data_IF_715209113187
#
_entry.id   IF_715209113187
#
_cell.length_a   1.000
_cell.length_b   1.000
_cell.length_c   1.000
_cell.angle_alpha   90.00
_cell.angle_beta   90.00
_cell.angle_gamma   90.00
#
_symmetry.space_group_name_H-M   'P 1'
#
loop_
_entity.id
_entity.type
_entity.pdbx_description
1 polymer ?
#
# COMPACT_ATOMS: atom_id res chain seq x y z
N UNK A 1 -31.01 9.29 8.06
CA UNK A 1 -29.85 10.05 8.12
C UNK A 1 -29.03 9.69 7.47
N UNK A 2 -28.66 9.44 6.05
CA UNK A 2 -27.79 9.06 5.59
C UNK A 2 -26.82 9.75 5.69
N UNK A 3 -25.57 9.67 6.69
CA UNK A 3 -24.70 10.47 6.10
C UNK A 3 -24.07 10.25 5.18
N UNK A 4 -22.99 11.65 4.58
CA UNK A 4 -22.75 11.94 3.24
C UNK A 4 -21.69 10.39 3.22
N UNK A 5 -21.13 10.11 1.90
CA UNK A 5 -20.19 9.28 1.90
C UNK A 5 -18.66 10.02 1.69
N UNK A 6 -18.11 10.26 3.16
CA UNK A 6 -16.70 10.72 3.02
C UNK A 6 -15.20 9.52 2.33
N UNK A 7 -15.15 10.10 1.50
CA UNK A 7 -13.78 9.45 0.63
C UNK A 7 -12.20 9.72 1.32
N UNK A 8 -12.32 8.69 2.52
CA UNK A 8 -10.91 8.84 3.48
C UNK A 8 -9.56 7.99 2.35
N UNK A 9 -9.66 8.06 1.14
CA UNK A 9 -8.45 6.83 0.82
C UNK A 9 -8.43 7.57 -0.69
N UNK A 10 -6.83 7.57 -0.94
CA UNK A 10 -6.50 7.53 -2.65
C UNK A 10 -6.69 6.41 -3.77
N UNK A 11 -7.04 6.24 -4.68
CA UNK A 11 -7.11 5.66 -5.24
C UNK A 11 -6.20 5.04 -6.58
N UNK A 12 -6.32 3.83 -5.85
CA UNK A 12 -4.92 3.31 -7.79
C UNK A 12 -4.99 2.46 -8.08
N UNK A 13 -4.22 1.63 -8.60
CA UNK A 13 -4.67 0.29 -9.83
C UNK A 13 -3.63 -0.52 -9.36
N UNK A 14 -3.80 -1.94 -9.07
CA UNK A 14 -3.05 -3.22 -9.43
C UNK A 14 -2.53 -3.18 -10.92
N UNK A 15 -1.04 -2.82 -11.10
CA UNK A 15 -0.65 -3.31 -12.24
C UNK A 15 -0.27 -4.32 -12.81
N UNK A 16 0.37 -5.35 -11.35
CA UNK A 16 1.01 -6.47 -11.46
C UNK A 16 1.71 -7.05 -10.56
N UNK A 17 2.59 -7.83 -10.56
CA UNK A 17 3.64 -7.96 -9.59
C UNK A 17 4.99 -7.99 -9.89
N UNK A 18 5.88 -8.01 -9.01
CA UNK A 18 7.35 -7.64 -9.31
C UNK A 18 7.86 -9.01 -10.35
N UNK A 19 8.08 -8.58 -11.46
CA UNK A 19 8.51 -9.46 -12.47
C UNK A 19 9.70 -8.97 -13.48
N UNK A 20 10.51 -9.83 -13.62
CA UNK A 20 11.50 -9.84 -14.31
C UNK A 20 11.00 -10.37 -16.10
N UNK A 21 11.51 -10.17 -16.78
CA UNK A 21 11.41 -10.96 -18.36
C UNK A 21 10.79 -12.34 -18.54
N UNK A 22 11.16 -12.88 -17.81
CA UNK A 22 10.52 -14.53 -17.76
C UNK A 22 10.14 -14.81 -16.17
N UNK A 23 10.22 -14.66 -15.25
CA UNK A 23 9.61 -14.66 -13.84
C UNK A 23 9.15 -13.75 -13.17
N UNK A 24 8.18 -14.28 -12.92
CA UNK A 24 6.75 -13.23 -11.80
C UNK A 24 6.91 -13.78 -10.70
N UNK A 25 7.33 -12.75 -9.27
CA UNK A 25 7.28 -13.00 -7.81
C UNK A 25 6.23 -12.52 -7.27
N UNK A 26 5.14 -13.54 -7.16
CA UNK A 26 3.78 -12.57 -6.35
C UNK A 26 3.32 -12.62 -4.91
N UNK A 27 4.89 -12.62 -4.56
CA UNK A 27 4.39 -12.14 -3.03
C UNK A 27 4.42 -10.55 -2.70
N UNK A 28 4.80 -9.44 -3.93
CA UNK A 28 5.24 -8.94 -4.11
C UNK A 28 4.40 -7.82 -5.04
N UNK A 29 3.46 -7.05 -5.02
CA UNK A 29 2.31 -6.40 -6.04
C UNK A 29 3.14 -5.44 -6.21
N UNK A 30 2.76 -4.36 -7.76
CA UNK A 30 3.10 -3.23 -8.12
C UNK A 30 1.47 -2.59 -8.16
N UNK A 31 1.71 -1.40 -7.75
CA UNK A 31 0.41 -0.71 -7.59
C UNK A 31 1.02 0.89 -8.00
N UNK A 32 -0.28 1.24 -8.57
CA UNK A 32 0.18 3.01 -8.92
C UNK A 32 -1.03 3.91 -8.27
N UNK A 33 -0.68 4.57 -7.73
CA UNK A 33 -1.02 5.49 -7.16
C UNK A 33 -1.79 6.83 -7.49
N UNK A 34 -3.22 7.00 -7.20
CA UNK A 34 -4.09 8.37 -9.01
C UNK A 34 -2.92 9.43 -8.11
N UNK A 35 -2.31 10.16 -9.05
CA UNK A 35 -1.66 11.68 -8.80
C UNK A 35 -0.91 11.25 -8.28
N UNK A 36 0.06 10.50 -8.25
CA UNK A 36 1.63 10.24 -7.96
C UNK A 36 2.58 9.76 -9.60
N UNK A 37 3.17 10.83 -9.66
CA UNK A 37 4.19 10.71 -10.41
C UNK A 37 5.35 10.52 -10.66
N UNK A 38 6.03 11.08 -9.45
CA UNK A 38 7.50 11.27 -8.81
C UNK A 38 7.69 10.42 -7.86
N UNK A 39 8.78 9.76 -7.72
CA UNK A 39 9.13 9.13 -6.43
C UNK A 39 9.45 9.63 -5.39
N UNK A 40 9.31 11.12 -5.00
CA UNK A 40 9.14 12.12 -4.02
C UNK A 40 8.03 12.09 -3.12
N UNK A 41 7.10 11.85 -4.30
CA UNK A 41 5.53 12.11 -3.71
C UNK A 41 5.15 10.86 -3.35
N UNK A 42 5.98 9.29 -3.67
CA UNK A 42 5.55 8.01 -2.99
C UNK A 42 5.83 8.40 -1.90
N UNK A 43 6.94 8.76 -1.32
CA UNK A 43 8.06 8.79 0.35
C UNK A 43 6.31 9.12 1.21
N UNK A 44 5.38 9.93 0.77
CA UNK A 44 4.17 9.93 1.98
C UNK A 44 3.24 8.58 2.25
N UNK A 45 3.10 7.95 1.43
CA UNK A 45 2.74 7.11 0.71
C UNK A 45 3.01 5.54 1.73
N UNK A 46 4.65 5.52 2.20
CA UNK A 46 5.23 4.66 2.25
C UNK A 46 4.78 4.23 4.03
N UNK A 47 4.40 2.74 4.31
CA UNK A 47 3.70 1.96 5.34
C UNK A 47 2.48 2.50 5.30
N UNK A 48 1.39 3.16 4.52
CA UNK A 48 0.32 3.09 4.65
C UNK A 48 -0.60 1.99 3.98
N UNK A 49 -1.62 1.64 4.73
CA UNK A 49 -2.46 0.71 4.56
C UNK A 49 -3.23 0.54 3.61
N UNK A 50 -3.08 -0.62 2.85
CA UNK A 50 -3.19 -0.68 1.43
C UNK A 50 -4.91 -1.99 1.68
N UNK A 51 -6.36 -1.72 0.80
CA UNK A 51 -6.89 -2.41 1.10
C UNK A 51 -7.75 -2.79 -0.70
N UNK A 52 -7.67 -4.13 -0.95
CA UNK A 52 -8.00 -4.08 -2.31
C UNK A 52 -8.85 -5.33 -2.06
N UNK A 53 -10.46 -5.02 -2.08
CA UNK A 53 -12.10 -5.08 -2.17
C UNK A 53 -12.35 -6.10 -3.24
N UNK A 54 -13.23 -6.63 -2.98
CA UNK A 54 -13.64 -7.65 -3.85
C UNK A 54 -15.11 -8.70 -3.78
N UNK A 55 -15.94 -8.69 -4.89
CA UNK A 55 -17.42 -9.27 -4.29
C UNK A 55 -16.94 -10.49 -4.67
N UNK A 56 -17.93 -11.63 -3.70
CA UNK A 56 -17.65 -12.72 -4.14
C UNK A 56 -19.27 -13.42 -4.17
N UNK A 57 -19.53 -14.50 -4.35
CA UNK A 57 -20.93 -15.22 -4.27
C UNK A 57 -21.73 -15.31 -3.13
N UNK A 58 -20.39 -15.86 -2.52
CA UNK A 58 -20.93 -16.05 -1.09
C UNK A 58 -20.87 -15.21 0.08
N UNK A 59 -21.89 -15.03 0.82
CA UNK A 59 -22.05 -14.33 1.74
C UNK A 59 -20.96 -14.70 3.02
N UNK A 60 -20.24 -13.94 3.67
CA UNK A 60 -19.09 -13.88 5.03
C UNK A 60 -19.89 -12.44 5.78
N UNK A 61 -20.16 -12.94 7.24
CA UNK A 61 -20.41 -11.82 7.72
C UNK A 61 -21.07 -10.92 8.01
N UNK A 62 -22.52 -10.77 6.94
CA UNK A 62 -23.54 -10.73 6.31
C UNK A 62 -23.42 -9.43 4.87
N UNK A 63 -22.63 -9.53 4.55
CA UNK A 63 -21.88 -9.28 3.52
C UNK A 63 -21.20 -10.13 2.37
N UNK A 64 -21.59 -9.69 0.99
CA UNK A 64 -20.93 -10.42 -0.18
C UNK A 64 -19.46 -10.04 -0.45
N UNK A 65 -18.84 -8.38 0.25
CA UNK A 65 -17.66 -8.07 -0.05
C UNK A 65 -16.48 -8.32 1.22
N UNK A 66 -15.64 -8.48 0.50
CA UNK A 66 -14.36 -9.30 0.95
C UNK A 66 -13.62 -8.44 0.90
N UNK A 67 -12.42 -7.88 1.78
CA UNK A 67 -11.32 -7.44 1.83
C UNK A 67 -10.15 -7.85 1.86
N UNK A 68 -9.02 -8.15 1.28
CA UNK A 68 -7.54 -8.48 1.72
C UNK A 68 -6.86 -6.99 2.04
N UNK A 69 -6.08 -7.11 2.88
CA UNK A 69 -4.90 -6.12 3.75
C UNK A 69 -3.73 -5.99 3.14
N UNK A 70 -3.38 -5.05 2.79
CA UNK A 70 -1.57 -4.84 3.12
C UNK A 70 -0.97 -3.84 3.29
N UNK A 71 0.18 -3.67 2.99
CA UNK A 71 0.47 -2.28 3.27
C UNK A 71 1.78 -1.78 1.86
N UNK A 72 2.09 -0.70 1.60
CA UNK A 72 2.72 0.08 0.79
C UNK A 72 4.34 -0.55 1.52
N UNK A 73 5.19 -0.50 0.80
CA UNK A 73 6.42 -1.08 1.20
C UNK A 73 7.67 -0.30 1.01
N UNK A 74 8.01 0.24 -0.23
CA UNK A 74 8.43 0.69 -0.92
C UNK A 74 8.20 1.30 -2.22
N UNK A 75 9.39 2.50 -2.86
CA UNK A 75 8.75 2.90 -4.15
C UNK A 75 9.44 2.29 -5.41
N UNK A 76 9.28 2.48 -6.32
CA UNK A 76 9.25 1.18 -7.76
C UNK A 76 9.48 2.23 -8.89
N UNK A 77 10.73 1.99 -9.53
CA UNK A 77 11.50 2.89 -10.46
C UNK A 77 10.74 4.38 -10.25
N UNK A 78 10.79 5.26 -11.37
CA UNK A 78 10.81 6.73 -10.90
C UNK A 78 9.37 7.17 -11.10
N UNK A 79 8.57 6.14 -12.17
CA UNK A 79 7.33 7.07 -12.48
C UNK A 79 6.07 6.56 -11.54
N UNK A 80 6.51 6.92 -10.16
CA UNK A 80 5.28 6.68 -8.89
C UNK A 80 4.84 5.59 -8.62
N UNK A 81 5.01 4.31 -9.19
CA UNK A 81 4.44 3.27 -8.61
C UNK A 81 5.18 2.28 -6.95
N UNK A 82 4.82 2.27 -6.84
CA UNK A 82 4.99 1.41 -5.41
C UNK A 82 5.03 -0.21 -5.54
N UNK A 83 5.87 -0.63 -4.68
CA UNK A 83 5.57 -1.95 -4.17
C UNK A 83 4.96 -2.56 -2.76
N UNK A 84 3.80 -3.35 -2.93
CA UNK A 84 3.27 -3.32 -1.74
C UNK A 84 3.23 -5.27 -1.61
N UNK A 85 2.88 -5.19 -0.46
CA UNK A 85 2.79 -6.38 0.36
C UNK A 85 1.69 -7.08 1.26
N UNK A 86 0.74 -8.07 0.75
CA UNK A 86 -0.43 -8.48 0.98
C UNK A 86 -0.08 -9.26 2.51
N UNK A 87 -1.41 -9.49 3.12
CA UNK A 87 -1.47 -10.21 4.55
C UNK A 87 -1.31 -11.86 3.76
N UNK A 88 -2.04 -12.01 2.65
CA UNK A 88 -2.30 -13.56 1.43
C UNK A 88 -1.65 -12.18 0.45
N UNK A 89 -0.84 -13.28 -0.92
CA UNK A 89 -0.60 -13.09 -1.74
C UNK A 89 -1.80 -12.54 -2.55
N UNK A 90 -1.90 -11.51 -3.41
CA UNK A 90 -3.58 -11.01 -4.61
C UNK A 90 -3.51 -11.80 -5.22
N UNK A 91 -4.82 -12.42 -5.74
CA UNK A 91 -5.19 -13.26 -6.78
C UNK A 91 -5.03 -12.49 -8.47
N UNK A 92 -4.39 -13.23 -9.15
CA UNK A 92 -4.31 -12.92 -11.19
C UNK A 92 -5.38 -12.15 -11.32
N UNK A 93 -6.74 -12.64 -11.27
CA UNK A 93 -7.83 -11.68 -11.20
C UNK A 93 -7.65 -10.01 -10.77
N UNK A 94 -7.10 -9.87 -9.44
CA UNK A 94 -7.22 -8.38 -9.41
C UNK A 94 -6.22 -7.72 -9.86
N UNK A 95 -5.54 -8.28 -10.98
CA UNK A 95 -5.01 -7.56 -12.00
C UNK A 95 -5.50 -5.92 -12.92
N UNK A 96 -4.85 -4.80 -12.98
CA UNK A 96 -5.80 -3.53 -13.81
C UNK A 96 -7.14 -3.60 -12.84
N UNK A 97 -7.51 -4.34 -11.68
CA UNK A 97 -8.21 -3.98 -10.64
C UNK A 97 -8.11 -2.80 -9.70
N UNK A 98 -9.00 -1.85 -9.18
CA UNK A 98 -8.70 -0.42 -8.05
C UNK A 98 -8.67 -1.08 -7.13
N UNK A 99 -7.97 -0.18 -6.16
CA UNK A 99 -7.18 -0.18 -4.95
C UNK A 99 -7.48 0.87 -3.87
N UNK A 100 -7.76 0.45 -2.26
CA UNK A 100 -7.69 1.58 -2.07
C UNK A 100 -6.46 2.08 -0.89
N UNK A 101 -5.91 2.95 -1.25
CA UNK A 101 -4.75 3.68 -0.02
C UNK A 101 -4.90 4.32 0.81
N UNK A 102 -5.21 3.60 1.88
CA UNK A 102 -5.82 4.49 3.08
C UNK A 102 -4.61 5.69 3.47
N UNK A 103 -5.13 7.26 4.49
CA UNK A 103 -4.14 7.89 4.29
C UNK A 103 -3.32 7.73 5.81
N UNK A 104 -3.86 6.65 6.58
CA UNK A 104 -3.10 6.29 7.55
C UNK A 104 -2.51 4.37 7.68
N UNK A 105 -1.53 4.34 8.73
CA UNK A 105 -1.34 5.27 9.85
C UNK A 105 -1.01 6.82 9.55
N UNK A 106 -1.27 7.52 10.06
CA UNK A 106 -0.86 8.83 9.96
C UNK A 106 0.82 9.17 10.59
N UNK A 107 2.22 9.42 9.52
CA UNK A 107 3.30 9.40 10.23
C UNK A 107 3.12 10.89 10.70
N UNK A 108 2.58 11.02 11.87
CA UNK A 108 2.78 12.58 12.40
C UNK A 108 4.21 13.35 12.97
N UNK A 109 4.14 14.70 11.60
CA UNK A 109 5.24 15.86 11.56
C UNK A 109 6.13 15.38 12.00
N UNK A 110 7.19 14.16 12.27
CA UNK A 110 8.31 14.10 12.90
C UNK A 110 9.35 13.54 11.99
N UNK A 111 9.53 14.01 10.64
CA UNK A 111 10.17 13.64 9.45
C UNK A 111 11.51 14.25 9.48
N UNK A 112 11.72 15.02 10.65
CA UNK A 112 13.17 16.17 10.76
C UNK A 112 13.63 15.46 11.85
N UNK A 113 13.42 13.99 12.50
CA UNK A 113 14.57 13.74 13.63
C UNK A 113 15.50 12.78 13.20
N UNK A 114 16.77 12.99 13.89
CA UNK A 114 17.38 11.48 13.72
C UNK A 114 16.49 10.18 14.26
N UNK A 115 16.75 9.21 13.19
CA UNK A 115 16.28 7.65 13.77
C UNK A 115 16.96 7.16 14.84
N UNK A 116 16.56 7.84 15.99
CA UNK A 116 16.80 7.30 18.01
C UNK A 116 17.17 5.88 17.92
N UNK A 117 18.56 5.39 16.92
CA UNK A 117 19.57 4.01 17.34
C UNK A 117 20.70 4.31 17.34
N UNK A 118 21.33 5.59 17.59
CA UNK A 118 22.60 5.79 17.62
C UNK A 118 23.06 6.27 19.16
N UNK A 119 22.59 5.82 20.17
CA UNK A 119 22.96 6.59 21.31
C UNK A 119 23.48 5.44 22.10
N UNK A 120 23.98 4.08 21.92
CA UNK A 120 24.80 3.43 22.74
C UNK A 120 26.12 3.29 22.44
N UNK A 121 27.16 3.75 22.42
CA UNK A 121 28.47 3.73 22.47
C UNK A 121 28.99 4.99 23.06
N UNK A 122 30.00 4.76 24.46
CA UNK A 122 31.07 5.61 24.78
C UNK A 122 30.69 6.74 25.86
N UNK A 123 30.29 6.15 26.95
CA UNK A 123 30.42 6.73 28.34
C UNK A 123 31.31 5.86 29.61
N UNK A 124 32.37 5.15 29.30
CA UNK A 124 32.96 4.62 30.64
C UNK A 124 34.66 5.06 30.48
N UNK A 125 34.64 6.17 31.04
CA UNK A 125 35.51 6.88 31.83
C UNK A 125 35.46 7.80 32.62
#
# INVERSE_FOLDING_TARGET
MGGETVRLFVKGQILGYKRQKSNQHNHTALIKIDGVVSKKEVDFYLGKRIAYIYRAHTEKQGSKLRVMWGKVMRAHGSGGTVRAKFRKNLPPKSLGGSVRVMLYPSRGLCAGGPRSGALWTVASF
#
